data_IF_272197672116
#
_entry.id   IF_272197672116
#
_cell.length_a   1.000
_cell.length_b   1.000
_cell.length_c   1.000
_cell.angle_alpha   90.00
_cell.angle_beta   90.00
_cell.angle_gamma   90.00
#
_symmetry.space_group_name_H-M   'P 1'
#
loop_
_entity.id
_entity.type
_entity.pdbx_description
1 polymer ?
#
# COMPACT_ATOMS: atom_id res chain seq x y z
N UNK A 1 10.93 -31.14 -27.44
CA UNK A 1 12.36 -30.08 -27.06
C UNK A 1 11.46 -28.53 -26.96
N UNK A 2 12.21 -27.61 -25.62
CA UNK A 2 11.60 -26.86 -25.69
C UNK A 2 10.42 -26.01 -25.69
N UNK A 3 10.06 -25.28 -25.44
CA UNK A 3 9.90 -25.11 -23.82
C UNK A 3 10.22 -23.54 -23.57
N UNK A 4 9.17 -22.51 -23.90
CA UNK A 4 9.79 -21.11 -23.90
C UNK A 4 8.34 -19.88 -23.02
N UNK A 5 8.50 -20.67 -21.95
CA UNK A 5 7.29 -19.62 -21.06
C UNK A 5 7.84 -18.46 -20.86
N UNK A 6 7.56 -17.37 -21.86
CA UNK A 6 7.40 -16.01 -21.42
C UNK A 6 6.90 -15.93 -19.95
N UNK A 7 8.18 -15.42 -18.81
CA UNK A 7 8.11 -15.16 -17.79
C UNK A 7 7.57 -13.79 -17.70
N UNK A 8 6.26 -13.52 -17.57
CA UNK A 8 6.20 -11.75 -17.44
C UNK A 8 6.97 -11.28 -16.12
N UNK A 9 7.98 -10.81 -16.28
CA UNK A 9 8.86 -10.39 -15.25
C UNK A 9 7.95 -9.19 -15.15
N UNK A 10 8.11 -8.59 -13.13
CA UNK A 10 7.60 -7.04 -12.99
C UNK A 10 8.98 -6.43 -12.76
N UNK A 11 9.25 -5.71 -14.08
CA UNK A 11 10.00 -5.06 -14.03
C UNK A 11 9.80 -3.55 -14.27
N UNK A 12 10.65 -2.73 -13.25
CA UNK A 12 10.97 -1.11 -13.03
C UNK A 12 11.20 -0.10 -14.06
N UNK A 13 10.64 0.71 -14.77
CA UNK A 13 10.79 1.40 -15.53
C UNK A 13 11.06 2.77 -15.28
N UNK A 14 12.78 2.94 -15.71
CA UNK A 14 12.74 4.36 -14.92
C UNK A 14 13.00 5.50 -16.08
N UNK A 15 12.32 6.59 -16.17
CA UNK A 15 11.97 7.99 -16.80
C UNK A 15 12.88 9.02 -16.45
N UNK A 16 13.98 9.29 -17.06
CA UNK A 16 14.70 10.24 -16.58
C UNK A 16 14.63 11.84 -17.09
N UNK A 17 13.33 12.43 -16.64
CA UNK A 17 12.42 13.75 -17.54
C UNK A 17 13.22 14.67 -17.30
N UNK A 18 13.86 14.85 -16.45
CA UNK A 18 14.89 16.19 -16.50
C UNK A 18 15.62 16.34 -18.23
N UNK A 19 15.95 15.40 -18.89
CA UNK A 19 16.40 15.03 -20.13
C UNK A 19 15.41 15.58 -21.36
N UNK A 20 14.10 15.29 -20.76
CA UNK A 20 13.13 15.30 -21.83
C UNK A 20 12.56 16.80 -21.99
N UNK A 21 12.57 17.19 -23.07
CA UNK A 21 11.68 18.21 -23.58
C UNK A 21 10.28 18.06 -23.23
N UNK A 22 9.63 17.08 -23.71
CA UNK A 22 8.44 16.08 -23.63
C UNK A 22 8.12 15.33 -23.01
N UNK A 23 6.91 15.16 -22.20
CA UNK A 23 6.80 13.73 -21.59
C UNK A 23 6.51 12.47 -23.28
N UNK A 24 6.94 12.13 -23.44
CA UNK A 24 5.97 10.63 -24.03
C UNK A 24 4.60 10.48 -23.98
N UNK A 25 3.57 10.47 -24.91
CA UNK A 25 2.32 10.23 -24.88
C UNK A 25 1.57 9.25 -24.10
N UNK A 26 2.64 7.57 -24.40
CA UNK A 26 2.14 6.76 -22.98
C UNK A 26 2.22 7.03 -21.90
N UNK A 27 3.39 7.65 -21.15
CA UNK A 27 3.88 7.86 -20.14
C UNK A 27 3.00 9.42 -19.53
N UNK A 28 2.56 10.27 -20.09
CA UNK A 28 1.33 11.43 -20.18
C UNK A 28 0.15 10.59 -19.85
N UNK A 29 -0.47 9.72 -20.69
CA UNK A 29 -1.50 8.92 -20.20
C UNK A 29 -1.45 8.10 -18.64
N UNK A 30 -0.34 7.63 -18.54
CA UNK A 30 -0.45 6.89 -17.31
C UNK A 30 -0.24 7.59 -16.14
N UNK A 31 0.26 8.87 -16.57
CA UNK A 31 0.63 9.90 -15.35
C UNK A 31 -0.95 10.44 -15.14
N UNK A 32 -2.34 10.60 -16.12
CA UNK A 32 -3.03 11.31 -16.25
C UNK A 32 -4.40 10.30 -15.63
N UNK A 33 -4.07 9.04 -15.92
CA UNK A 33 -5.22 8.33 -15.74
C UNK A 33 -5.52 8.13 -14.22
N UNK A 34 -6.79 8.34 -13.88
CA UNK A 34 -7.47 7.86 -12.55
C UNK A 34 -7.53 6.80 -11.89
N UNK A 35 -7.69 5.30 -13.05
CA UNK A 35 -7.90 4.53 -12.97
C UNK A 35 -6.28 3.37 -12.14
N UNK A 36 -5.71 4.25 -12.58
CA UNK A 36 -4.04 3.98 -12.36
C UNK A 36 -3.62 4.39 -11.04
N UNK A 37 -3.49 3.82 -10.00
CA UNK A 37 -2.93 4.80 -8.64
C UNK A 37 -1.58 4.43 -8.77
N UNK A 38 -1.04 5.65 -8.10
CA UNK A 38 -0.01 6.29 -8.07
C UNK A 38 0.39 6.53 -6.43
N UNK A 39 1.32 5.66 -6.02
CA UNK A 39 1.50 5.46 -4.60
C UNK A 39 2.63 6.16 -4.08
N UNK A 40 2.61 6.74 -3.31
CA UNK A 40 4.32 7.62 -2.99
C UNK A 40 3.77 7.91 -1.17
N UNK A 41 5.11 8.56 -0.93
CA UNK A 41 5.28 9.24 0.21
C UNK A 41 5.48 10.78 0.05
N UNK A 42 4.48 11.72 0.38
CA UNK A 42 4.72 13.16 -0.42
C UNK A 42 4.36 13.47 -1.95
N UNK A 43 3.54 12.44 -2.43
CA UNK A 43 3.08 11.95 -3.82
C UNK A 43 2.75 13.22 -4.44
N UNK A 44 2.08 14.23 -3.76
CA UNK A 44 1.26 15.17 -4.26
C UNK A 44 2.27 16.51 -4.75
N UNK A 45 3.38 16.43 -3.90
CA UNK A 45 4.81 17.42 -4.30
C UNK A 45 5.03 17.16 -5.71
N UNK A 46 5.11 15.53 -6.11
CA UNK A 46 5.94 15.02 -7.12
C UNK A 46 5.08 15.53 -8.34
N UNK A 47 3.18 15.53 -7.88
CA UNK A 47 2.37 16.21 -8.85
C UNK A 47 2.62 17.45 -9.13
N UNK A 48 2.92 18.41 -8.38
CA UNK A 48 2.57 19.45 -8.15
C UNK A 48 4.07 20.04 -9.46
N UNK A 49 4.96 19.04 -9.22
CA UNK A 49 6.60 19.73 -9.92
C UNK A 49 6.07 18.95 -11.23
N UNK A 50 5.68 18.07 -11.91
CA UNK A 50 5.05 17.59 -13.17
C UNK A 50 4.60 18.40 -13.47
N UNK A 51 3.25 18.92 -13.04
CA UNK A 51 2.31 19.82 -13.52
C UNK A 51 3.05 21.19 -14.36
N UNK A 52 3.76 21.62 -12.75
CA UNK A 52 4.82 23.19 -13.31
C UNK A 52 5.80 22.91 -14.31
N UNK A 53 6.34 21.70 -14.62
CA UNK A 53 7.64 21.39 -15.47
C UNK A 53 7.13 20.97 -17.33
N UNK A 54 5.82 20.06 -16.76
CA UNK A 54 5.42 19.75 -18.33
C UNK A 54 3.67 19.66 -18.61
N UNK A 55 2.98 20.62 -17.45
CA UNK A 55 1.48 20.51 -17.84
C UNK A 55 0.91 19.38 -17.88
N UNK A 56 1.13 18.64 -16.61
CA UNK A 56 0.28 17.04 -16.59
C UNK A 56 0.02 17.55 -15.54
N UNK A 57 -1.79 17.02 -15.84
CA UNK A 57 -2.79 16.63 -14.67
C UNK A 57 -2.93 15.15 -13.85
N UNK A 58 -1.56 14.22 -13.33
CA UNK A 58 -1.78 13.77 -12.60
C UNK A 58 -2.81 12.93 -11.87
N UNK A 59 -3.26 12.38 -12.58
CA UNK A 59 -4.42 11.10 -11.49
C UNK A 59 -4.05 10.43 -10.58
N UNK A 60 -5.03 9.41 -9.71
CA UNK A 60 -4.52 8.62 -8.90
C UNK A 60 -4.27 8.30 -7.58
N UNK A 61 -3.67 9.67 -7.21
CA UNK A 61 -3.03 9.92 -6.50
C UNK A 61 -3.23 9.03 -4.81
N UNK A 62 -2.02 8.38 -4.14
CA UNK A 62 -2.48 7.72 -2.79
C UNK A 62 -1.16 8.20 -2.46
N UNK A 63 -1.30 9.36 -1.20
CA UNK A 63 -0.15 9.63 -0.47
C UNK A 63 -0.03 8.74 0.80
N UNK A 64 1.01 7.68 0.67
CA UNK A 64 0.65 6.64 2.04
C UNK A 64 1.12 7.56 3.55
N UNK A 65 1.71 8.46 3.70
CA UNK A 65 1.47 9.23 4.78
C UNK A 65 0.13 9.34 5.22
N UNK A 66 -0.38 10.48 4.76
CA UNK A 66 -2.22 10.51 5.12
C UNK A 66 -3.03 9.51 5.36
N UNK A 67 -2.68 8.31 4.39
CA UNK A 67 -3.16 7.36 4.46
C UNK A 67 -2.92 6.11 5.71
N UNK A 68 -1.34 6.36 6.34
CA UNK A 68 -1.24 5.27 7.49
C UNK A 68 -1.62 6.57 8.81
N UNK A 69 -2.22 7.65 8.85
CA UNK A 69 -2.72 8.46 9.78
C UNK A 69 -3.82 8.11 10.01
N UNK A 70 -4.70 7.91 8.77
CA UNK A 70 -5.89 8.07 8.78
C UNK A 70 -6.71 6.23 9.24
N UNK A 71 -5.72 5.38 9.01
CA UNK A 71 -6.13 4.09 9.23
C UNK A 71 -5.37 3.10 9.96
N UNK A 72 -3.87 3.74 10.17
CA UNK A 72 -3.39 3.37 11.02
C UNK A 72 -2.71 3.96 12.38
N UNK A 73 -3.16 4.61 12.62
CA UNK A 73 -2.46 5.74 13.86
C UNK A 73 -1.73 5.39 14.89
N UNK A 74 -2.17 4.06 15.26
CA UNK A 74 -1.71 3.29 16.21
C UNK A 74 -0.57 2.88 15.73
N UNK A 75 0.38 2.34 13.95
CA UNK A 75 1.07 2.05 13.63
C UNK A 75 2.22 3.06 13.70
N UNK A 76 1.93 4.23 13.88
CA UNK A 76 2.81 5.64 13.69
C UNK A 76 2.98 5.80 15.32
N UNK A 77 2.65 5.34 16.43
CA UNK A 77 3.09 5.41 17.56
C UNK A 77 2.81 7.20 17.80
N UNK A 78 2.38 8.26 17.10
CA UNK A 78 2.41 9.39 17.44
C UNK A 78 3.09 10.28 16.67
N UNK A 79 3.89 9.39 15.75
CA UNK A 79 4.59 10.38 15.13
C UNK A 79 3.64 10.66 13.39
N UNK A 80 3.61 12.02 13.77
CA UNK A 80 2.98 12.90 12.46
C UNK A 80 3.63 13.01 10.85
N UNK A 81 4.41 12.71 11.01
CA UNK A 81 5.35 12.59 9.96
C UNK A 81 6.10 11.92 9.10
N UNK A 82 5.58 10.39 9.13
CA UNK A 82 6.05 9.59 8.60
C UNK A 82 7.40 9.30 7.68
N UNK A 83 9.00 8.66 7.49
CA UNK A 83 9.03 8.57 6.49
C UNK A 83 8.94 7.13 5.95
N UNK A 84 8.97 7.69 4.69
CA UNK A 84 8.80 5.93 3.66
C UNK A 84 9.84 4.77 4.38
N UNK A 85 10.72 4.97 4.88
CA UNK A 85 11.25 4.19 5.72
C UNK A 85 10.35 3.68 6.79
N UNK A 86 10.24 4.77 7.73
CA UNK A 86 9.29 4.38 8.72
C UNK A 86 8.02 3.49 8.66
N UNK A 87 7.59 3.94 7.10
CA UNK A 87 6.38 2.92 6.89
C UNK A 87 6.97 1.43 6.25
N UNK A 88 7.42 1.44 5.53
CA UNK A 88 8.16 0.36 5.34
C UNK A 88 9.05 -0.79 6.43
N UNK A 89 9.69 -0.40 7.39
CA UNK A 89 10.26 -0.82 8.95
C UNK A 89 8.67 -1.54 9.02
N UNK A 90 7.45 -0.60 9.73
CA UNK A 90 6.40 -0.62 10.20
C UNK A 90 5.60 -2.30 9.78
N UNK A 91 5.44 -1.84 8.33
CA UNK A 91 4.34 -2.19 8.06
C UNK A 91 5.16 -3.70 6.87
N UNK A 92 6.48 -3.88 6.51
CA UNK A 92 7.22 -5.06 6.31
C UNK A 92 8.19 -5.74 7.18
N UNK A 93 8.57 -4.76 7.67
CA UNK A 93 9.85 -5.07 9.04
C UNK A 93 11.19 -4.97 7.87
N UNK A 94 11.47 -4.50 7.04
CA UNK A 94 12.69 -4.35 6.02
C UNK A 94 12.88 -2.57 6.29
N UNK A 95 14.26 -2.79 5.83
CA UNK A 95 14.91 -1.48 5.71
C UNK A 95 15.28 -0.99 4.20
N UNK A 96 15.45 0.00 3.88
CA UNK A 96 15.96 0.86 2.77
C UNK A 96 17.59 1.40 3.08
N UNK A 97 17.86 1.63 1.86
CA UNK A 97 19.05 2.36 2.01
C UNK A 97 18.94 3.97 2.28
N UNK A 98 18.99 4.72 3.22
CA UNK A 98 19.21 5.92 3.54
C UNK A 98 20.35 6.74 3.19
N UNK A 99 21.49 5.80 2.63
CA UNK A 99 22.97 7.20 2.81
C UNK A 99 22.26 8.24 1.95
N UNK A 100 22.83 9.22 2.46
CA UNK A 100 22.54 10.78 2.12
C UNK A 100 23.39 11.23 0.87
N UNK A 101 24.65 10.21 0.68
CA UNK A 101 25.35 10.55 -0.68
C UNK A 101 24.35 10.42 -1.94
N UNK A 102 23.68 9.66 -1.98
CA UNK A 102 23.08 9.04 -3.15
C UNK A 102 21.98 9.88 -3.08
N UNK A 103 20.95 9.93 -1.76
CA UNK A 103 19.65 10.70 -1.97
C UNK A 103 19.83 12.11 -2.38
N UNK A 104 20.74 12.56 -1.81
CA UNK A 104 21.09 14.13 -2.35
C UNK A 104 21.66 14.30 -3.30
N UNK A 105 22.43 13.26 -4.21
CA UNK A 105 23.55 13.57 -5.17
C UNK A 105 22.95 14.00 -6.59
N UNK A 106 23.83 14.09 -7.86
CA UNK A 106 23.25 15.27 -8.76
C UNK A 106 22.33 14.02 -9.16
N UNK A 107 21.09 14.35 -9.20
CA UNK A 107 19.92 13.63 -10.05
C UNK A 107 19.27 14.17 -11.45
N UNK A 108 20.43 15.52 -11.76
CA UNK A 108 20.50 15.34 -13.03
C UNK A 108 21.42 15.09 -13.53
N UNK A 109 22.47 14.45 -13.11
CA UNK A 109 23.29 13.31 -14.20
C UNK A 109 23.17 12.28 -15.30
N UNK A 110 23.34 12.61 -16.45
CA UNK A 110 23.76 11.52 -17.50
C UNK A 110 24.62 10.71 -18.39
N UNK A 111 24.49 9.39 -17.77
CA UNK A 111 23.35 8.49 -17.48
C UNK A 111 23.72 8.52 -15.66
N UNK A 112 22.22 8.17 -14.60
CA UNK A 112 22.20 8.25 -13.21
C UNK A 112 23.38 6.96 -13.03
N UNK A 113 24.00 6.91 -11.53
CA UNK A 113 24.78 6.01 -11.53
C UNK A 113 23.88 4.86 -11.11
N UNK A 114 24.80 3.56 -11.24
CA UNK A 114 23.80 2.22 -10.54
C UNK A 114 22.86 2.57 -9.19
N UNK A 115 23.75 3.01 -8.08
CA UNK A 115 22.98 3.13 -7.18
C UNK A 115 22.21 4.18 -6.89
N UNK A 116 22.17 5.00 -7.83
CA UNK A 116 21.08 5.82 -7.55
C UNK A 116 19.69 5.00 -8.30
N UNK A 117 19.97 4.65 -9.44
CA UNK A 117 18.46 3.52 -9.96
C UNK A 117 18.57 2.91 -9.07
N UNK A 118 19.00 2.09 -8.65
CA UNK A 118 18.84 1.10 -7.30
C UNK A 118 18.15 2.22 -6.16
N UNK A 119 18.82 2.79 -5.95
CA UNK A 119 18.15 3.65 -4.76
C UNK A 119 16.64 4.03 -5.56
N UNK A 120 16.18 4.51 -6.26
CA UNK A 120 15.09 5.20 -7.23
C UNK A 120 14.17 3.87 -7.56
N UNK A 121 14.25 2.36 -7.66
CA UNK A 121 13.21 1.64 -7.48
C UNK A 121 13.62 1.22 -6.47
N UNK A 122 14.23 1.00 -5.20
CA UNK A 122 13.84 0.40 -4.38
C UNK A 122 12.82 2.15 -3.38
N UNK A 123 13.21 3.00 -3.63
CA UNK A 123 11.41 3.36 -3.26
C UNK A 123 10.62 3.58 -3.27
N UNK A 124 10.37 3.77 -4.88
CA UNK A 124 9.10 3.09 -5.58
C UNK A 124 8.45 1.57 -5.32
N UNK A 125 9.51 0.27 -5.25
CA UNK A 125 9.21 -0.78 -5.01
C UNK A 125 8.56 -0.45 -3.06
N UNK A 126 9.29 -0.61 -2.32
CA UNK A 126 8.72 -0.03 -1.14
C UNK A 126 7.52 1.07 -0.75
N UNK A 127 7.68 1.70 -1.79
CA UNK A 127 5.80 2.27 -2.04
C UNK A 127 4.70 1.78 -2.11
N UNK A 128 5.52 1.02 -3.33
CA UNK A 128 4.33 0.03 -3.83
C UNK A 128 3.68 -1.18 -3.00
N UNK A 129 4.62 -2.11 -2.38
CA UNK A 129 4.51 -3.03 -1.41
C UNK A 129 4.09 -2.69 0.27
N UNK A 130 4.04 -1.29 0.65
CA UNK A 130 3.64 -0.37 2.06
C UNK A 130 2.04 -0.33 1.34
N UNK A 131 2.11 0.28 0.56
CA UNK A 131 0.86 0.80 -0.12
C UNK A 131 -0.34 -0.83 0.11
N UNK A 132 0.56 -2.11 -0.69
CA UNK A 132 -0.13 -3.45 -0.71
C UNK A 132 -0.11 -4.01 0.58
N UNK A 133 0.39 -3.85 1.30
CA UNK A 133 0.49 -4.26 2.86
C UNK A 133 -0.40 -3.48 4.35
N UNK A 134 -0.68 -2.25 3.40
CA UNK A 134 -1.54 -1.20 4.04
C UNK A 134 -3.16 -1.76 3.78
N UNK A 135 -3.42 -1.99 2.32
CA UNK A 135 -4.71 -2.17 2.22
C UNK A 135 -5.13 -3.97 2.72
N UNK A 136 -4.15 -4.53 2.62
CA UNK A 136 -4.36 -5.54 3.33
C UNK A 136 -4.84 -5.68 4.78
N UNK A 137 -3.95 -5.05 5.55
CA UNK A 137 -4.39 -4.77 6.85
C UNK A 137 -6.10 -3.95 7.29
N UNK A 138 -6.17 -2.87 5.81
CA UNK A 138 -7.33 -2.46 5.99
C UNK A 138 -8.93 -3.33 5.49
N UNK A 139 -8.74 -4.16 4.73
CA UNK A 139 -9.87 -5.16 4.62
C UNK A 139 -9.73 -6.23 5.46
N UNK A 140 -9.14 -6.56 6.03
CA UNK A 140 -8.62 -7.30 7.43
C UNK A 140 -9.74 -6.86 8.67
N UNK A 141 -9.33 -5.71 8.88
CA UNK A 141 -9.87 -4.82 9.86
C UNK A 141 -11.33 -4.16 9.52
N UNK A 142 -11.51 -3.79 8.25
CA UNK A 142 -13.27 -3.76 8.03
C UNK A 142 -13.75 -5.31 8.26
N UNK A 143 -13.01 -6.61 7.52
CA UNK A 143 -13.86 -7.84 8.19
C UNK A 143 -14.32 -8.47 9.26
N UNK A 144 -13.58 -7.44 10.44
CA UNK A 144 -13.48 -7.72 11.48
C UNK A 144 -14.59 -6.91 12.46
N UNK A 145 -14.69 -5.65 12.06
CA UNK A 145 -15.87 -5.04 11.97
C UNK A 145 -17.19 -4.85 11.67
N UNK A 146 -17.44 -5.90 10.85
CA UNK A 146 -18.23 -6.44 10.27
C UNK A 146 -18.53 -7.47 10.37
N UNK A 147 -18.07 -8.28 11.00
CA UNK A 147 -18.09 -9.67 12.21
C UNK A 147 -18.31 -10.77 10.23
N UNK A 148 -17.82 -10.42 9.51
CA UNK A 148 -18.42 -11.40 8.05
C UNK A 148 -16.92 -12.14 7.78
N UNK A 149 -16.35 -12.31 8.12
CA UNK A 149 -15.27 -13.82 7.74
C UNK A 149 -14.05 -13.34 8.75
N UNK A 150 -13.83 -12.96 10.24
CA UNK A 150 -12.76 -13.44 11.31
C UNK A 150 -13.69 -14.55 12.20
N UNK A 151 -14.42 -14.31 12.67
CA UNK A 151 -14.74 -15.29 13.52
C UNK A 151 -15.53 -16.91 13.55
N UNK A 152 -15.48 -17.84 13.76
CA UNK A 152 -16.03 -19.52 13.19
C UNK A 152 -17.56 -18.73 13.31
N UNK A 153 -17.95 -19.12 12.17
CA UNK A 153 -19.20 -19.40 12.21
C UNK A 153 -19.79 -21.06 11.84
N UNK A 154 -20.85 -20.84 11.67
CA UNK A 154 -21.59 -22.76 11.30
C UNK A 154 -20.65 -23.28 9.88
N UNK A 155 -20.40 -22.27 9.48
CA UNK A 155 -19.70 -22.74 7.17
C UNK A 155 -18.39 -22.64 8.11
N UNK A 156 -17.55 -21.99 8.72
CA UNK A 156 -16.37 -21.69 8.80
C UNK A 156 -15.22 -22.83 10.38
N UNK A 157 -16.01 -23.67 11.03
CA UNK A 157 -15.50 -23.99 11.92
C UNK A 157 -14.61 -25.19 11.42
N UNK A 158 -14.64 -25.55 10.31
CA UNK A 158 -13.61 -26.29 9.88
C UNK A 158 -12.59 -25.73 8.59
N UNK A 159 -12.48 -24.98 9.00
CA UNK A 159 -11.26 -23.68 8.11
C UNK A 159 -10.71 -22.68 9.11
N UNK A 160 -9.76 -22.69 9.52
CA UNK A 160 -8.83 -21.54 10.32
C UNK A 160 -9.00 -20.10 9.12
N UNK A 161 -9.41 -19.14 10.59
CA UNK A 161 -9.92 -17.54 10.11
C UNK A 161 -8.13 -17.61 9.20
N UNK A 162 -8.63 -16.76 8.20
CA UNK A 162 -6.90 -16.43 7.53
C UNK A 162 -6.55 -15.73 9.09
N UNK A 163 -4.95 -16.33 8.90
CA UNK A 163 -4.14 -15.93 10.44
C UNK A 163 -3.36 -14.51 9.53
N UNK A 164 -3.56 -13.39 10.66
CA UNK A 164 -2.72 -12.37 10.24
C UNK A 164 -1.53 -12.59 10.23
N UNK A 165 -0.64 -13.88 10.69
CA UNK A 165 0.79 -14.16 11.02
C UNK A 165 1.18 -15.08 9.69
N UNK A 166 0.46 -14.37 8.25
CA UNK A 166 0.81 -14.71 6.90
C UNK A 166 2.67 -13.81 6.86
N UNK A 167 2.60 -12.65 7.24
CA UNK A 167 3.41 -12.18 7.76
C UNK A 167 4.15 -11.21 8.51
N UNK A 168 4.05 -11.81 9.25
CA UNK A 168 4.97 -11.18 10.89
C UNK A 168 4.77 -10.04 11.42
N UNK A 169 3.39 -10.09 12.19
CA UNK A 169 3.23 -8.65 13.10
C UNK A 169 4.05 -9.19 14.13
N UNK A 170 4.38 -7.67 14.89
CA UNK A 170 4.81 -7.83 16.11
C UNK A 170 4.04 -8.18 17.43
N UNK A 171 4.27 -8.66 18.56
CA UNK A 171 3.02 -8.81 19.45
C UNK A 171 2.66 -7.41 20.12
N UNK A 172 3.28 -6.14 19.94
CA UNK A 172 2.41 -4.91 19.47
C UNK A 172 1.39 -4.78 18.94
N UNK A 173 1.65 -5.21 17.87
CA UNK A 173 0.70 -4.62 16.23
C UNK A 173 -0.44 -5.61 16.72
N UNK A 174 -0.22 -7.08 17.08
CA UNK A 174 -1.10 -7.88 17.11
C UNK A 174 -2.10 -7.33 18.74
N UNK A 175 -1.54 -6.81 19.40
CA UNK A 175 -2.73 -6.13 20.50
C UNK A 175 -3.29 -5.02 20.05
N UNK A 176 -2.61 -3.90 19.51
CA UNK A 176 -3.02 -3.16 18.86
C UNK A 176 -4.18 -3.27 17.85
N UNK A 177 -4.14 -4.56 17.26
CA UNK A 177 -5.04 -4.77 16.22
C UNK A 177 -6.94 -5.39 17.09
N UNK A 178 -6.16 -6.15 18.17
CA UNK A 178 -7.26 -7.12 19.77
C UNK A 178 -7.95 -5.75 20.01
N UNK A 179 -6.95 -4.74 20.32
CA UNK A 179 -7.81 -3.61 21.48
C UNK A 179 -8.37 -2.72 20.79
N UNK A 180 -8.11 -2.38 19.38
CA UNK A 180 -9.24 -2.01 18.09
C UNK A 180 -10.54 -2.74 18.18
N UNK A 181 -10.47 -3.74 18.09
CA UNK A 181 -11.66 -4.93 17.61
C UNK A 181 -12.44 -4.79 19.09
N UNK A 182 -11.80 -4.66 20.32
CA UNK A 182 -13.02 -4.27 21.42
C UNK A 182 -13.74 -3.26 21.28
N UNK A 183 -13.69 -2.32 20.45
CA UNK A 183 -14.28 -0.79 20.90
C UNK A 183 -15.54 -1.16 20.09
N UNK A 184 -15.52 -2.35 19.16
CA UNK A 184 -17.42 -2.34 18.27
C UNK A 184 -18.05 -3.24 19.21
N UNK A 185 -19.26 -2.83 19.34
CA UNK A 185 -20.17 -3.56 20.00
C UNK A 185 -20.75 -4.68 19.33
N UNK A 186 -21.27 -5.50 19.62
CA UNK A 186 -21.69 -6.31 18.96
C UNK A 186 -23.31 -6.35 18.94
N UNK A 187 -23.98 -5.72 17.58
CA UNK A 187 -25.38 -5.95 17.33
C UNK A 187 -26.11 -7.37 17.33
N UNK A 188 -26.69 -7.49 18.77
CA UNK A 188 -27.46 -8.12 18.35
C UNK A 188 -28.73 -8.58 17.55
N UNK A 189 -29.33 -6.98 17.31
CA UNK A 189 -30.83 -7.41 16.58
C UNK A 189 -30.09 -7.12 14.79
N UNK A 190 -28.99 -6.63 14.40
CA UNK A 190 -28.61 -7.35 13.41
C UNK A 190 -28.26 -8.69 12.54
N UNK A 191 -27.73 -9.56 13.75
CA UNK A 191 -27.42 -10.87 13.52
C UNK A 191 -28.84 -11.54 13.63
N UNK A 192 -29.87 -11.68 14.32
CA UNK A 192 -30.62 -11.98 14.18
C UNK A 192 -31.81 -11.80 13.10
N UNK A 193 -31.78 -10.55 12.40
CA UNK A 193 -32.27 -10.12 11.33
C UNK A 193 -31.81 -11.00 9.97
N UNK A 194 -30.49 -11.26 9.96
CA UNK A 194 -29.68 -12.15 8.71
C UNK A 194 -29.93 -13.32 9.25
N UNK A 195 -30.43 -14.22 10.62
CA UNK A 195 -30.59 -15.38 10.32
C UNK A 195 -31.95 -15.93 9.91
N UNK A 196 -32.78 -14.77 10.13
CA UNK A 196 -34.38 -15.25 10.06
C UNK A 196 -34.26 -15.05 8.30
N UNK A 197 -33.53 -14.13 7.60
CA UNK A 197 -33.44 -13.70 6.20
C UNK A 197 -32.60 -15.37 5.69
N UNK A 198 -32.16 -15.99 5.93
CA UNK A 198 -30.86 -16.62 6.00
C UNK A 198 -31.94 -18.25 5.75
N UNK A 199 -32.73 -18.58 6.97
CA UNK A 199 -33.62 -19.42 7.13
C UNK A 199 -34.76 -19.12 6.32
N UNK A 200 -35.36 -18.07 5.48
CA UNK A 200 -36.55 -18.09 4.41
C UNK A 200 -35.92 -17.97 2.94
N UNK A 201 -34.58 -18.33 2.72
CA UNK A 201 -33.91 -18.71 1.66
C UNK A 201 -33.58 -20.36 1.55
N UNK A 202 -33.74 -20.98 2.89
CA UNK A 202 -33.60 -22.35 2.45
C UNK A 202 -35.24 -23.33 2.47
N UNK A 203 -35.99 -22.33 2.53
CA UNK A 203 -37.45 -23.57 2.51
C UNK A 203 -38.09 -23.22 1.23
#
# INVERSE_FOLDING_TARGET
>A
MGGGGGGGGGGGRFFHVKHMRVLPAALRNLLEDKACLKVGLGIQGDGLKLHRDFIVSMGGFLDLGPLATAVCPQLLGGVERPTLQYLVEKLLGKYMNKRPEIRTGDWEAYPLSRRQREYAANDAYGSYKAAARQSELDALRLAASVDRTIAHGFFTDSVSAPSVNAHGLSPEQEEAVRALLKGVEYDEEFDRETREEVERWRG
#
